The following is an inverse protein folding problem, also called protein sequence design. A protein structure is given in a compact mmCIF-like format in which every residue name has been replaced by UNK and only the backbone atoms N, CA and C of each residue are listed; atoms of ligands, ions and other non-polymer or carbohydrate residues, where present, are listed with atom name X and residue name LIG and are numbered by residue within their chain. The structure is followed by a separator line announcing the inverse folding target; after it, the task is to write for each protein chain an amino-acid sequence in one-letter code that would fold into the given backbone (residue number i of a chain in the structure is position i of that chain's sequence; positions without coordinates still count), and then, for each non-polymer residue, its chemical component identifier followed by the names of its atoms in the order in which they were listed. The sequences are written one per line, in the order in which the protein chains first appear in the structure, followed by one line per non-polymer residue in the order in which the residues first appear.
data_IF_057540341972
#
_entry.id   IF_057540341972
#
_cell.length_a   1.000
_cell.length_b   1.000
_cell.length_c   1.000
_cell.angle_alpha   90.00
_cell.angle_beta   90.00
_cell.angle_gamma   90.00
#
_symmetry.space_group_name_H-M   'P 1'
#
loop_
_entity.id
_entity.type
_entity.pdbx_description
1 polymer ?
#
# COMPACT_ATOMS: atom_id res chain seq x y z
N UNK A 1 13.33 -15.89 22.30
CA UNK A 1 13.23 -15.38 20.51
C UNK A 1 13.01 -16.72 19.66
N UNK A 2 11.92 -16.68 18.85
CA UNK A 2 11.52 -17.68 17.68
C UNK A 2 12.97 -17.52 16.88
N UNK A 3 12.68 -18.69 16.28
CA UNK A 3 13.91 -18.97 14.97
C UNK A 3 13.30 -17.58 14.19
N UNK A 4 12.30 -17.17 13.34
CA UNK A 4 12.55 -16.30 12.73
C UNK A 4 13.23 -14.75 13.17
N UNK A 5 12.68 -14.73 14.27
CA UNK A 5 12.97 -13.32 15.12
C UNK A 5 14.46 -13.14 15.25
N UNK A 6 15.00 -14.21 15.53
CA UNK A 6 16.67 -14.11 15.16
C UNK A 6 17.41 -14.18 14.29
N UNK A 7 16.71 -14.58 13.28
CA UNK A 7 16.74 -14.27 11.20
C UNK A 7 16.47 -12.98 11.50
N UNK A 8 15.63 -12.10 11.56
CA UNK A 8 14.93 -10.84 11.19
C UNK A 8 16.20 -10.52 12.49
N UNK A 9 16.60 -10.20 13.58
CA UNK A 9 17.36 -9.50 14.11
C UNK A 9 19.40 -9.65 13.20
N UNK A 10 19.13 -11.00 12.96
CA UNK A 10 20.54 -10.91 12.12
C UNK A 10 20.84 -10.07 10.88
N UNK A 11 19.38 -9.98 10.42
CA UNK A 11 19.01 -8.98 9.03
C UNK A 11 19.61 -8.09 9.64
N UNK A 12 18.73 -7.43 11.03
CA UNK A 12 19.01 -6.07 11.07
C UNK A 12 20.10 -5.64 11.40
N UNK A 13 21.05 -6.42 11.84
CA UNK A 13 22.47 -6.26 12.53
C UNK A 13 23.08 -6.16 11.70
N UNK A 14 23.11 -6.95 10.38
CA UNK A 14 23.50 -6.94 9.28
C UNK A 14 23.22 -5.36 8.22
N UNK A 15 22.48 -4.76 8.16
CA UNK A 15 21.72 -3.48 8.43
C UNK A 15 23.21 -2.22 8.82
N UNK A 16 22.79 -2.68 10.01
CA UNK A 16 23.63 -1.52 11.18
C UNK A 16 24.99 -1.67 10.92
N UNK A 17 25.82 -2.64 10.64
CA UNK A 17 26.94 -2.70 10.36
C UNK A 17 27.72 -1.98 9.16
N UNK A 18 26.70 -2.44 7.93
CA UNK A 18 26.58 -2.29 6.69
C UNK A 18 26.38 -0.47 6.48
N UNK A 19 25.93 0.03 6.69
CA UNK A 19 25.31 1.61 7.40
C UNK A 19 27.06 2.39 7.87
N UNK A 20 27.40 1.44 8.58
CA UNK A 20 28.29 2.07 9.61
C UNK A 20 29.90 1.58 9.24
N UNK A 21 30.06 0.63 8.49
CA UNK A 21 31.03 0.25 7.66
C UNK A 21 30.79 0.13 6.21
N UNK A 22 30.54 1.03 5.76
CA UNK A 22 30.37 0.85 3.70
C UNK A 22 31.85 -0.04 3.13
N UNK A 23 31.78 -0.62 2.31
CA UNK A 23 32.43 -1.23 1.90
C UNK A 23 33.26 -0.33 0.88
N UNK A 24 33.35 1.16 0.84
CA UNK A 24 33.68 2.01 0.04
C UNK A 24 33.56 3.62 0.49
N UNK A 25 34.03 4.80 0.50
CA UNK A 25 33.91 5.50 1.06
C UNK A 25 32.53 5.98 -0.17
N UNK A 26 31.12 5.86 0.53
CA UNK A 26 30.05 6.09 -0.28
C UNK A 26 29.35 7.43 0.77
N UNK A 27 28.57 8.70 -0.96
CA UNK A 27 27.96 9.20 -0.36
C UNK A 27 26.61 9.06 0.53
N UNK A 28 26.28 10.05 1.36
CA UNK A 28 25.01 9.67 2.38
C UNK A 28 23.64 8.87 1.28
N UNK A 29 23.41 9.29 0.20
CA UNK A 29 22.44 8.59 -0.96
C UNK A 29 22.42 7.53 -0.87
N UNK A 30 23.92 6.46 -1.84
CA UNK A 30 24.18 5.78 -1.70
C UNK A 30 23.78 4.51 -0.58
N UNK A 31 24.49 5.50 0.82
CA UNK A 31 24.35 4.48 1.85
C UNK A 31 22.91 4.40 2.27
N UNK A 32 22.04 5.16 1.52
CA UNK A 32 20.90 5.27 2.07
C UNK A 32 20.33 4.21 0.90
N UNK A 33 20.26 3.98 -0.51
CA UNK A 33 19.85 3.10 -1.28
C UNK A 33 20.72 1.23 -0.66
N UNK A 34 21.84 1.44 -0.38
CA UNK A 34 22.34 0.21 0.27
C UNK A 34 21.47 0.03 1.61
N UNK A 35 21.03 0.87 2.61
CA UNK A 35 20.33 0.50 3.37
C UNK A 35 18.56 -0.33 3.47
N UNK A 36 18.22 0.49 2.27
CA UNK A 36 16.87 -0.02 1.50
C UNK A 36 16.91 -1.11 0.89
N UNK A 37 17.61 -1.90 0.06
CA UNK A 37 18.21 -2.96 -0.48
C UNK A 37 18.21 -3.81 0.83
N UNK A 38 18.96 -3.63 1.48
CA UNK A 38 18.96 -4.93 2.83
C UNK A 38 17.70 -4.86 3.84
N UNK A 39 17.29 -3.75 4.25
CA UNK A 39 15.90 -3.46 4.13
C UNK A 39 14.99 -4.18 3.71
N UNK A 40 15.08 -4.12 2.72
CA UNK A 40 13.96 -5.37 2.24
C UNK A 40 14.29 -6.83 2.02
N UNK A 41 15.73 -6.65 1.83
CA UNK A 41 15.96 -8.39 2.52
C UNK A 41 15.73 -9.04 3.71
N UNK A 42 15.75 -8.19 4.48
CA UNK A 42 15.57 -8.21 5.99
C UNK A 42 13.79 -8.70 5.95
N UNK A 43 12.98 -7.49 5.49
CA UNK A 43 11.87 -7.69 5.46
C UNK A 43 10.53 -8.96 4.65
N UNK A 44 11.77 -9.61 3.80
CA UNK A 44 11.59 -10.66 2.96
C UNK A 44 11.74 -11.56 3.80
N UNK A 45 11.92 -11.60 5.20
CA UNK A 45 12.51 -12.74 5.66
C UNK A 45 10.77 -12.73 7.11
N UNK A 46 9.94 -11.83 7.01
CA UNK A 46 8.79 -11.55 8.00
C UNK A 46 7.58 -11.52 7.24
N UNK A 47 6.32 -11.77 7.71
CA UNK A 47 4.98 -11.40 7.52
C UNK A 47 4.63 -9.88 7.42
N UNK A 48 4.84 -9.52 6.53
CA UNK A 48 3.86 -8.02 6.13
C UNK A 48 2.75 -7.77 5.09
N UNK A 49 2.03 -6.77 5.11
CA UNK A 49 1.04 -6.16 4.37
C UNK A 49 0.67 -4.90 3.94
N UNK A 50 0.55 -4.86 2.35
CA UNK A 50 0.77 -3.17 2.24
C UNK A 50 -0.29 -3.52 1.35
N UNK A 51 -1.59 -2.26 2.13
CA UNK A 51 -2.50 -1.96 1.71
C UNK A 51 -2.78 -0.80 1.28
N UNK A 52 -3.72 -0.28 0.35
CA UNK A 52 -3.70 0.71 -0.66
C UNK A 52 -3.12 1.59 -1.49
N UNK A 53 -2.01 0.26 -1.72
CA UNK A 53 -0.96 1.04 -2.77
C UNK A 53 -1.50 1.41 -3.90
N UNK A 54 -2.71 1.49 -4.42
CA UNK A 54 -3.36 2.24 -5.43
C UNK A 54 -4.00 4.02 -5.39
N UNK A 55 -3.51 4.31 -3.77
CA UNK A 55 -3.17 5.90 -3.71
C UNK A 55 -2.06 6.62 -4.00
N UNK A 56 -0.77 5.57 -4.27
CA UNK A 56 0.39 5.89 -4.56
C UNK A 56 0.46 7.07 -5.37
N UNK A 57 0.73 8.22 -5.46
CA UNK A 57 0.73 9.16 -6.54
C UNK A 57 2.26 8.98 -7.42
N UNK A 58 1.88 9.21 -8.59
CA UNK A 58 2.88 8.92 -10.06
C UNK A 58 4.04 9.57 -9.61
N UNK A 59 4.43 11.14 -8.77
CA UNK A 59 5.22 11.70 -8.85
C UNK A 59 5.67 11.42 -6.81
N UNK A 60 7.08 11.15 -6.31
CA UNK A 60 7.78 11.31 -5.38
C UNK A 60 8.07 12.72 -4.72
N UNK A 61 7.45 13.89 -5.52
CA UNK A 61 7.98 14.69 -4.20
C UNK A 61 6.60 15.05 -4.00
N UNK A 62 6.51 14.24 -3.06
CA UNK A 62 5.32 14.12 -1.77
C UNK A 62 5.99 14.44 0.06
N UNK A 63 4.93 14.56 0.58
CA UNK A 63 5.11 14.41 1.97
C UNK A 63 4.78 13.11 2.60
N UNK A 64 5.57 12.40 2.66
CA UNK A 64 4.68 10.66 3.83
C UNK A 64 5.05 10.86 5.40
N UNK A 65 3.53 10.74 5.86
CA UNK A 65 3.23 11.04 7.04
C UNK A 65 3.01 9.69 7.61
N UNK A 66 3.83 9.25 8.61
CA UNK A 66 3.26 8.21 9.46
C UNK A 66 3.28 8.00 10.74
N UNK A 67 2.44 7.34 11.56
CA UNK A 67 2.56 7.12 13.27
C UNK A 67 4.08 6.00 13.32
N UNK A 68 4.38 6.60 14.45
CA UNK A 68 5.63 5.89 14.85
C UNK A 68 5.31 5.26 15.95
N UNK A 69 5.57 3.91 15.74
CA UNK A 69 5.98 2.64 16.49
C UNK A 69 6.89 2.37 17.43
N UNK A 70 7.03 2.02 18.50
CA UNK A 70 8.00 1.32 19.34
C UNK A 70 8.77 0.30 18.31
N UNK A 71 9.86 -0.36 18.70
CA UNK A 71 10.33 -1.48 18.41
C UNK A 71 10.44 -2.86 19.40
N UNK A 72 9.86 -3.60 19.13
CA UNK A 72 10.16 -4.58 20.17
C UNK A 72 11.53 -4.82 21.17
N UNK A 73 11.85 -4.61 22.47
CA UNK A 73 13.36 -4.79 23.39
C UNK A 73 14.01 -5.77 22.11
N UNK A 74 13.67 -6.88 22.31
CA UNK A 74 14.59 -8.01 21.34
C UNK A 74 15.49 -7.44 20.04
N UNK A 75 14.63 -6.37 19.22
CA UNK A 75 15.42 -5.81 17.98
C UNK A 75 16.54 -4.95 18.43
N UNK A 76 17.27 -5.20 19.33
CA UNK A 76 18.30 -4.30 19.47
C UNK A 76 19.79 -4.75 18.85
N UNK A 77 19.41 -3.89 18.29
CA UNK A 77 21.30 -4.36 16.94
C UNK A 77 22.54 -3.59 17.50
N UNK A 78 22.61 -2.63 18.74
CA UNK A 78 23.58 -2.56 18.84
C UNK A 78 23.75 -2.27 20.41
N UNK A 79 24.48 -1.64 21.54
CA UNK A 79 24.13 -1.19 22.49
C UNK A 79 23.46 0.22 22.63
N UNK A 80 22.42 -0.16 23.32
CA UNK A 80 21.21 0.56 23.37
C UNK A 80 20.71 1.68 22.38
N UNK A 81 20.47 0.79 20.78
CA UNK A 81 20.32 1.25 19.87
C UNK A 81 19.48 0.03 19.07
N UNK A 82 18.77 0.69 18.27
CA UNK A 82 17.24 -0.38 17.43
C UNK A 82 17.18 0.42 16.52
N UNK A 83 16.94 -0.24 15.03
CA UNK A 83 16.75 0.38 13.87
C UNK A 83 15.06 0.66 14.02
N UNK A 84 14.73 1.54 13.86
CA UNK A 84 13.10 2.47 13.95
C UNK A 84 12.81 1.38 12.05
N UNK A 85 12.18 0.44 12.90
CA UNK A 85 11.74 0.06 11.72
C UNK A 85 10.52 0.32 10.81
N UNK A 86 9.44 1.16 11.40
CA UNK A 86 8.85 1.34 10.51
C UNK A 86 9.10 2.61 9.93
N UNK A 87 9.78 3.35 9.56
CA UNK A 87 10.28 4.42 8.81
C UNK A 87 11.51 4.14 7.85
N UNK A 88 12.34 3.00 8.03
CA UNK A 88 13.15 1.89 7.31
C UNK A 88 12.38 1.31 6.27
N UNK A 89 11.10 0.69 6.91
CA UNK A 89 9.86 -0.14 5.72
C UNK A 89 9.43 1.02 5.10
N UNK A 90 8.69 2.38 5.28
CA UNK A 90 8.36 3.35 4.61
C UNK A 90 9.58 3.78 3.64
N UNK A 91 10.76 4.12 3.85
CA UNK A 91 11.63 4.34 2.55
C UNK A 91 12.66 3.30 1.66
N UNK A 92 11.90 1.91 2.37
CA UNK A 92 12.64 0.70 1.72
C UNK A 92 11.01 0.30 0.74
N UNK A 93 10.57 -0.04 1.38
CA UNK A 93 9.11 -1.15 0.88
C UNK A 93 8.22 -0.06 0.11
N UNK A 94 8.03 1.34 0.78
CA UNK A 94 7.36 2.07 0.03
C UNK A 94 8.02 2.93 -1.02
N UNK A 95 9.03 3.70 -0.85
CA UNK A 95 9.80 4.75 -1.01
C UNK A 95 10.56 4.07 -2.67
N UNK A 96 11.70 3.12 -2.13
CA UNK A 96 12.26 2.47 -2.97
C UNK A 96 11.31 1.54 -4.10
N UNK A 97 10.94 1.04 -3.01
CA UNK A 97 10.28 0.10 -4.09
C UNK A 97 9.64 0.86 -4.94
N UNK A 98 8.80 1.75 -5.21
CA UNK A 98 7.75 1.98 -5.77
C UNK A 98 8.08 3.56 -6.99
N UNK A 99 9.04 3.93 -6.56
CA UNK A 99 9.75 5.19 -7.20
C UNK A 99 11.30 5.70 -7.19
N UNK A 100 11.89 4.44 -6.75
CA UNK A 100 13.14 3.88 -7.14
C UNK A 100 14.49 4.69 -6.43
N UNK A 101 13.67 5.47 -5.29
CA UNK A 101 14.69 6.26 -4.17
C UNK A 101 14.21 6.37 -2.54
N UNK A 102 14.73 6.00 -1.90
CA UNK A 102 14.53 5.61 -0.41
C UNK A 102 14.20 7.23 0.15
N UNK A 103 13.80 8.31 -0.84
CA UNK A 103 13.54 9.41 0.01
C UNK A 103 14.54 10.02 1.70
N UNK A 104 13.98 11.12 1.66
CA UNK A 104 14.75 11.88 2.48
C UNK A 104 13.73 11.68 3.72
N UNK A 105 14.47 11.30 5.24
CA UNK A 105 13.74 11.15 6.33
C UNK A 105 14.36 12.42 7.50
N UNK A 106 13.15 12.56 8.75
CA UNK A 106 13.38 13.45 9.30
C UNK A 106 13.13 12.89 10.60
N UNK A 107 15.11 12.82 10.98
CA UNK A 107 15.33 12.27 12.30
C UNK A 107 15.78 13.12 13.35
N UNK A 108 15.60 12.93 14.30
CA UNK A 108 15.77 13.52 15.91
C UNK A 108 17.56 13.65 16.06
N UNK A 109 18.21 15.10 16.29
CA UNK A 109 19.10 14.56 16.55
C UNK A 109 19.69 13.62 18.29
N UNK A 110 20.99 12.84 18.52
CA UNK A 110 21.20 12.17 19.61
C UNK A 110 21.30 12.96 20.93
N UNK A 111 21.07 12.23 21.95
CA UNK A 111 21.56 12.98 23.17
C UNK A 111 23.43 11.93 22.97
N UNK A 112 23.78 13.33 24.20
CA UNK A 112 25.34 13.16 24.05
C UNK A 112 25.45 11.16 24.14
N UNK A 113 25.33 10.95 25.10
CA UNK A 113 25.24 9.42 25.35
C UNK A 113 25.00 8.38 24.48
N UNK A 114 24.12 9.07 23.21
CA UNK A 114 23.65 7.35 22.22
C UNK A 114 24.82 7.80 21.20
N UNK A 115 25.44 7.05 21.60
CA UNK A 115 26.92 7.27 20.52
C UNK A 115 26.16 6.70 19.18
N UNK A 116 25.74 5.59 19.48
CA UNK A 116 25.25 4.02 17.83
C UNK A 116 24.65 5.22 17.09
N UNK A 117 22.69 5.36 17.73
CA UNK A 117 22.28 6.46 17.20
C UNK A 117 23.28 7.82 16.84
N UNK A 118 23.83 8.33 16.83
CA UNK A 118 24.64 9.39 16.28
C UNK A 118 25.46 8.82 15.19
N UNK A 119 26.05 8.25 15.08
CA UNK A 119 26.82 7.60 14.11
C UNK A 119 26.21 6.66 13.05
N UNK A 120 25.19 5.62 13.53
CA UNK A 120 24.40 5.27 12.48
C UNK A 120 23.57 6.60 11.18
N UNK A 121 22.82 6.93 11.87
CA UNK A 121 21.89 8.62 11.61
C UNK A 121 22.83 9.69 10.39
N UNK A 122 24.55 9.43 11.23
CA UNK A 122 25.31 10.90 10.44
C UNK A 122 25.77 9.94 9.09
N UNK A 123 25.60 8.67 8.90
CA UNK A 123 25.82 8.06 7.76
C UNK A 123 25.05 8.26 7.02
N UNK A 124 23.76 7.88 6.95
CA UNK A 124 22.60 8.50 6.60
C UNK A 124 22.22 9.51 6.20
N UNK A 125 22.68 10.66 6.40
CA UNK A 125 22.40 12.28 6.23
C UNK A 125 21.19 12.71 6.08
N UNK A 126 20.37 12.42 6.81
CA UNK A 126 19.03 12.43 7.24
C UNK A 126 18.77 14.07 7.22
N UNK A 127 17.38 14.56 7.58
CA UNK A 127 17.74 15.71 7.51
C UNK A 127 17.41 16.14 9.42
N UNK A 128 17.77 16.47 9.57
CA UNK A 128 17.96 16.39 11.54
C UNK A 128 17.19 17.70 12.14
N UNK A 129 16.69 17.35 13.31
CA UNK A 129 15.73 18.24 14.13
C UNK A 129 16.11 18.22 15.77
N UNK A 130 16.09 19.33 16.52
CA UNK A 130 15.89 18.83 17.69
C UNK A 130 14.33 18.74 18.59
N UNK A 131 14.25 17.20 19.18
CA UNK A 131 13.23 17.08 19.52
C UNK A 131 12.78 17.28 20.81
N UNK A 132 11.90 18.01 22.13
CA UNK A 132 11.68 18.41 23.25
C UNK A 132 12.25 17.88 24.33
N UNK A 133 12.10 16.50 24.44
CA UNK A 133 12.95 15.59 25.32
C UNK A 133 14.08 14.93 25.10
N UNK A 134 14.91 15.71 24.07
CA UNK A 134 15.99 14.91 22.94
C UNK A 134 16.93 16.26 22.34
N UNK A 135 16.96 17.09 23.89
CA UNK A 135 17.87 18.34 23.75
C UNK A 135 19.40 18.21 24.50
N UNK A 136 20.45 18.60 24.01
CA UNK A 136 21.20 18.57 25.29
C UNK A 136 21.17 19.60 26.16
N UNK A 137 21.66 19.52 27.45
CA UNK A 137 21.24 20.18 28.61
C UNK A 137 21.55 22.06 28.31
N UNK A 138 22.89 21.82 27.30
CA UNK A 138 23.45 23.40 27.71
C UNK A 138 23.35 23.50 26.39
N UNK A 139 23.06 23.34 25.82
CA UNK A 139 21.96 23.78 24.23
C UNK A 139 21.13 25.26 24.67
N UNK A 140 21.46 26.27 23.88
CA UNK A 140 20.77 27.54 23.85
C UNK A 140 19.37 27.12 23.27
N UNK A 141 17.97 27.63 24.23
CA UNK A 141 16.39 27.42 23.71
C UNK A 141 16.86 28.12 21.90
N UNK A 142 17.51 29.52 21.55
CA UNK A 142 17.59 30.32 20.58
C UNK A 142 17.82 29.48 19.50
N UNK A 143 19.19 28.85 19.83
CA UNK A 143 20.19 28.13 18.68
C UNK A 143 18.99 26.51 18.38
N UNK A 144 18.28 26.25 19.22
CA UNK A 144 17.51 24.83 18.68
C UNK A 144 16.67 25.35 18.10
N UNK A 145 15.70 26.70 18.08
CA UNK A 145 14.94 27.16 17.46
C UNK A 145 15.15 27.05 15.91
N UNK A 146 16.88 28.20 15.97
CA UNK A 146 17.38 28.83 14.47
C UNK A 146 17.91 26.91 13.86
N UNK A 147 18.59 26.45 14.48
CA UNK A 147 18.47 25.11 14.12
C UNK A 147 17.26 24.04 13.43
N UNK A 148 16.34 24.20 13.95
CA UNK A 148 14.88 23.29 13.70
C UNK A 148 14.32 24.55 12.61
N UNK A 149 14.90 25.75 12.33
CA UNK A 149 14.39 26.44 11.64
C UNK A 149 14.66 26.07 10.57
N UNK A 150 15.84 25.52 10.33
CA UNK A 150 16.53 25.18 8.47
C UNK A 150 15.81 23.95 8.58
N UNK A 151 14.76 23.25 8.89
CA UNK A 151 14.27 22.20 8.60
C UNK A 151 13.48 22.73 7.79
N UNK A 152 12.77 23.72 7.45
CA UNK A 152 11.49 23.69 6.24
C UNK A 152 12.62 24.32 5.13
N UNK A 153 13.72 24.79 4.89
CA UNK A 153 14.17 25.06 4.00
C UNK A 153 15.22 23.90 3.79
N UNK A 154 15.32 23.09 4.09
CA UNK A 154 15.68 21.28 3.46
C UNK A 154 14.94 20.82 2.86
N UNK A 155 13.82 20.95 4.17
CA UNK A 155 12.75 20.18 3.17
C UNK A 155 12.07 20.53 2.14
N UNK A 156 12.19 21.46 1.88
CA UNK A 156 11.18 22.31 0.55
C UNK A 156 12.21 21.84 -0.60
N UNK A 157 13.80 22.13 -0.54
CA UNK A 157 14.81 21.77 -1.10
C UNK A 157 14.50 20.80 -2.07
N UNK A 158 14.30 19.37 -0.97
CA UNK A 158 14.55 18.06 -0.90
C UNK A 158 13.19 17.37 -1.94
N UNK A 159 12.30 18.24 -2.00
CA UNK A 159 10.82 18.08 -2.16
C UNK A 159 10.78 18.35 -3.15
N UNK A 160 11.77 19.58 -3.95
CA UNK A 160 11.52 20.36 -4.73
C UNK A 160 12.87 19.80 -6.23
N UNK A 161 13.57 18.90 -5.59
CA UNK A 161 14.56 18.06 -6.03
C UNK A 161 14.08 16.58 -6.62
N UNK A 162 12.79 16.54 -6.26
CA UNK A 162 11.74 15.04 -6.59
C UNK A 162 12.09 14.27 -5.74
N UNK A 163 12.46 14.27 -4.21
CA UNK A 163 12.42 13.45 -3.05
C UNK A 163 12.04 13.63 -2.20
N UNK A 164 11.06 12.71 -2.11
CA UNK A 164 9.68 12.08 -1.12
C UNK A 164 10.72 12.22 0.14
N UNK A 165 9.80 12.99 1.36
CA UNK A 165 9.90 13.54 2.77
C UNK A 165 9.01 12.72 3.39
N UNK A 166 9.60 11.42 4.26
CA UNK A 166 9.26 10.72 5.15
C UNK A 166 9.09 11.58 6.93
N UNK A 167 8.11 11.45 7.01
CA UNK A 167 8.00 12.55 8.46
C UNK A 167 7.25 11.76 9.11
N UNK A 168 7.52 11.34 10.66
CA UNK A 168 6.23 11.30 11.89
C UNK A 168 5.80 13.05 12.28
N UNK A 169 4.83 13.02 12.26
CA UNK A 169 4.42 14.37 12.78
C UNK A 169 4.03 13.90 14.30
N UNK A 170 3.98 12.92 15.16
CA UNK A 170 3.76 13.03 16.60
C UNK A 170 5.22 13.00 17.42
N UNK A 171 6.27 12.69 16.49
CA UNK A 171 7.82 12.83 16.98
C UNK A 171 7.93 12.11 18.30
N UNK A 172 7.31 11.17 18.53
CA UNK A 172 7.42 10.02 19.59
C UNK A 172 7.04 9.12 18.82
N UNK A 173 7.90 7.82 19.43
CA UNK A 173 7.04 6.49 19.22
C UNK A 173 6.21 6.41 20.29
N UNK A 174 5.11 5.19 20.20
CA UNK A 174 4.44 4.58 20.99
C UNK A 174 3.90 2.73 20.36
N UNK A 175 3.46 2.48 21.54
CA UNK A 175 2.89 1.27 20.98
C UNK A 175 1.53 1.12 20.26
N UNK A 176 1.36 0.04 19.22
CA UNK A 176 -0.01 0.21 17.94
C UNK A 176 -0.90 0.79 18.94
N UNK A 177 -1.18 0.38 20.15
CA UNK A 177 -2.82 0.40 20.54
C UNK A 177 -2.95 1.86 21.10
N UNK A 178 -1.67 2.83 21.27
CA UNK A 178 -1.40 4.17 21.84
C UNK A 178 -1.30 4.93 21.04
N UNK A 179 -0.81 4.41 19.66
CA UNK A 179 -0.51 5.16 18.38
C UNK A 179 -1.83 5.75 17.34
N UNK A 180 -2.16 7.15 16.98
CA UNK A 180 -0.96 8.14 17.40
C UNK A 180 -1.13 8.92 18.46
N UNK A 181 0.22 9.68 18.78
CA UNK A 181 0.38 10.31 19.37
C UNK A 181 -0.36 11.93 19.10
N UNK A 182 -0.26 13.11 19.64
CA UNK A 182 -0.49 14.23 19.18
C UNK A 182 0.34 14.45 18.17
N UNK A 183 -0.18 14.80 17.09
CA UNK A 183 0.50 15.67 15.37
C UNK A 183 0.75 16.84 15.85
N UNK A 184 2.03 17.07 15.78
CA UNK A 184 2.99 18.73 15.96
C UNK A 184 2.77 19.04 14.36
N UNK A 185 2.86 20.30 14.04
CA UNK A 185 1.70 21.44 13.43
C UNK A 185 3.01 21.70 12.68
N UNK A 186 4.09 21.00 12.36
CA UNK A 186 5.45 21.54 11.56
C UNK A 186 5.38 21.05 10.32
N UNK A 187 5.50 19.73 10.19
CA UNK A 187 5.04 19.44 8.57
C UNK A 187 3.77 19.58 7.70
N UNK A 188 2.91 20.27 8.65
CA UNK A 188 1.55 20.75 7.80
C UNK A 188 1.93 21.98 7.46
N UNK A 189 2.77 23.18 8.50
CA UNK A 189 3.16 24.38 8.10
C UNK A 189 3.95 24.16 6.82
N UNK A 190 5.49 22.90 6.99
CA UNK A 190 5.56 22.97 5.49
C UNK A 190 4.87 23.09 4.35
N UNK A 191 4.08 21.95 4.23
CA UNK A 191 3.09 21.71 3.43
C UNK A 191 2.41 23.31 2.67
N UNK A 192 1.93 23.86 3.69
CA UNK A 192 1.34 25.66 3.50
C UNK A 192 2.70 26.62 2.60
N UNK A 193 3.76 26.64 3.13
CA UNK A 193 4.93 27.32 2.44
C UNK A 193 5.29 27.14 1.36
N UNK A 194 4.40 25.59 0.61
CA UNK A 194 5.16 25.33 -0.58
C UNK A 194 4.22 25.66 -1.28
N UNK A 195 4.21 26.75 -2.95
CA UNK A 195 3.58 26.74 -3.84
C UNK A 195 4.27 25.89 -5.35
N UNK A 196 3.30 25.09 -5.81
CA UNK A 196 2.11 24.37 -5.21
C UNK A 196 2.17 23.55 -4.00
N UNK A 197 1.64 23.69 -3.25
CA UNK A 197 1.46 22.66 -2.00
C UNK A 197 2.03 21.45 -2.37
N UNK A 198 2.84 20.61 -1.73
CA UNK A 198 3.18 19.20 -1.91
C UNK A 198 1.80 18.30 -1.57
N UNK A 199 1.82 16.94 -2.44
CA UNK A 199 0.57 16.05 -1.79
C UNK A 199 1.51 15.11 0.05
N UNK A 200 0.39 15.65 0.75
CA UNK A 200 0.56 14.74 1.89
C UNK A 200 -0.28 12.98 1.83
N UNK A 201 0.95 11.87 1.94
CA UNK A 201 0.75 10.51 1.40
C UNK A 201 0.28 9.85 3.20
N UNK A 202 -1.03 9.32 3.95
CA UNK A 202 -0.80 8.80 4.92
C UNK A 202 -0.63 7.59 5.17
N UNK A 203 0.32 7.35 5.89
CA UNK A 203 0.48 5.84 6.05
C UNK A 203 0.72 5.32 7.29
N UNK A 204 -0.25 4.82 7.24
CA UNK A 204 -0.95 3.84 8.39
C UNK A 204 0.16 2.68 9.24
N UNK A 205 0.32 2.93 10.39
CA UNK A 205 1.11 1.69 11.12
C UNK A 205 0.63 0.94 11.34
N UNK A 206 0.85 -1.04 11.54
CA UNK A 206 0.39 -1.78 13.11
C UNK A 206 1.65 -2.67 13.10
N UNK A 207 1.30 -3.09 14.45
CA UNK A 207 2.58 -4.21 14.70
C UNK A 207 4.16 -4.02 14.94
N UNK A 208 4.69 -2.94 14.34
CA UNK A 208 5.73 -3.03 14.33
C UNK A 208 6.78 -3.01 15.74
N UNK A 209 5.94 -2.81 16.75
CA UNK A 209 6.50 -2.73 17.95
C UNK A 209 6.31 -4.54 18.48
N UNK A 210 5.50 -5.56 17.52
CA UNK A 210 5.46 -6.52 18.17
C UNK A 210 7.00 -7.35 17.45
N UNK A 211 6.89 -8.87 18.11
CA UNK A 211 7.61 -9.68 17.42
C UNK A 211 6.88 -10.02 15.70
N UNK A 212 7.95 -10.28 14.84
CA UNK A 212 7.57 -10.86 13.70
C UNK A 212 7.31 -12.05 13.38
N UNK A 213 7.69 -13.19 14.79
CA UNK A 213 6.98 -14.45 14.45
C UNK A 213 5.34 -14.52 15.55
N UNK A 214 4.99 -12.77 16.13
CA UNK A 214 3.72 -13.15 16.97
C UNK A 214 2.89 -11.96 16.08
N UNK A 215 3.28 -11.36 15.04
CA UNK A 215 2.03 -10.38 14.64
C UNK A 215 2.57 -10.05 12.95
N UNK A 216 1.44 -9.58 12.16
CA UNK A 216 2.27 -9.52 11.00
C UNK A 216 1.98 -7.32 10.84
N UNK A 217 3.33 -7.48 10.47
CA UNK A 217 3.85 -5.78 10.19
C UNK A 217 2.13 -5.32 9.43
N UNK A 218 1.87 -4.55 9.37
CA UNK A 218 0.90 -3.90 8.78
C UNK A 218 0.90 -2.35 8.11
N UNK A 219 0.90 -1.54 6.71
CA UNK A 219 1.22 -0.43 6.26
C UNK A 219 -0.04 -0.10 5.39
N UNK A 220 -0.67 0.71 5.49
CA UNK A 220 -2.04 1.15 4.81
C UNK A 220 -1.53 2.62 4.56
N UNK A 221 -1.70 2.46 2.65
CA UNK A 221 -1.50 3.89 2.25
C UNK A 221 -2.60 4.18 2.02
N UNK A 222 -2.93 5.30 2.61
CA UNK A 222 -4.51 6.11 2.60
C UNK A 222 -4.56 7.09 1.19
N UNK A 223 -5.65 7.03 0.58
CA UNK A 223 -5.74 8.62 -0.24
C UNK A 223 -4.93 9.97 0.41
N UNK A 224 -4.13 10.41 -0.75
CA UNK A 224 -3.36 11.60 -0.36
C UNK A 224 -4.19 12.52 -0.64
N UNK A 225 -3.98 13.78 -0.09
CA UNK A 225 -4.49 15.08 0.23
C UNK A 225 -3.51 16.59 0.41
N UNK A 226 -4.19 17.31 -0.05
CA UNK A 226 -3.07 18.60 0.29
C UNK A 226 -4.11 19.26 1.11
N UNK A 227 -3.25 20.23 2.29
CA UNK A 227 -3.73 21.67 3.22
C UNK A 227 -5.16 21.87 1.97
N UNK A 228 -4.70 22.46 0.92
CA UNK A 228 -5.98 23.37 0.27
C UNK A 228 -7.01 22.40 0.09
N UNK A 229 -7.17 20.95 0.10
CA UNK A 229 -8.20 20.56 0.11
C UNK A 229 -8.93 20.88 1.39
N UNK A 230 -8.30 21.03 2.19
CA UNK A 230 -9.22 21.76 3.65
C UNK A 230 -9.52 23.38 3.72
N UNK A 231 -8.93 23.82 2.58
CA UNK A 231 -9.50 25.13 2.29
C UNK A 231 -7.83 25.90 3.08
N UNK A 232 -6.86 25.11 3.48
CA UNK A 232 -5.89 26.04 3.94
C UNK A 232 -5.02 26.21 3.44
N UNK A 233 -4.89 26.96 3.22
CA UNK A 233 -3.55 28.00 2.34
C UNK A 233 -2.53 28.14 2.79
N UNK A 234 -2.65 28.99 4.40
CA UNK A 234 -1.74 29.68 4.67
C UNK A 234 -1.08 29.06 6.18
N UNK A 235 -0.35 28.98 6.76
CA UNK A 235 0.14 28.20 7.73
C UNK A 235 -0.54 28.77 9.45
N UNK A 236 -0.63 30.28 9.43
CA UNK A 236 -1.03 30.75 10.18
C UNK A 236 -3.26 31.02 10.01
N UNK A 237 -3.73 30.75 9.02
CA UNK A 237 -5.41 30.50 8.91
C UNK A 237 -5.53 29.85 10.57
N UNK A 238 -6.34 30.38 11.17
CA UNK A 238 -7.32 30.67 12.16
C UNK A 238 -7.43 28.48 12.52
N UNK A 239 -8.22 28.23 11.14
CA UNK A 239 -8.27 27.00 11.28
C UNK A 239 -7.58 25.84 10.90
N UNK A 240 -6.05 26.50 10.75
CA UNK A 240 -5.14 25.24 10.76
C UNK A 240 -5.15 24.31 11.71
N UNK A 241 -4.69 24.53 12.92
CA UNK A 241 -4.80 23.52 14.41
C UNK A 241 -5.73 22.71 14.58
N UNK A 242 -7.47 22.59 13.81
CA UNK A 242 -8.31 22.51 13.96
C UNK A 242 -7.95 21.67 12.96
N UNK A 243 -7.98 21.64 11.85
CA UNK A 243 -7.66 20.41 10.42
C UNK A 243 -6.48 19.90 10.82
N UNK A 244 -5.07 19.96 11.56
CA UNK A 244 -4.23 19.13 11.97
C UNK A 244 -5.06 18.44 12.87
N UNK A 245 -5.78 18.62 14.10
CA UNK A 245 -6.07 17.81 15.37
C UNK A 245 -7.60 16.20 14.69
N UNK A 246 -8.31 17.39 12.79
CA UNK A 246 -8.97 16.39 12.73
C UNK A 246 -8.10 15.28 12.16
N UNK A 247 -7.21 15.53 11.37
CA UNK A 247 -6.13 14.60 10.27
C UNK A 247 -6.04 13.62 11.48
N UNK A 248 -5.37 14.12 12.78
CA UNK A 248 -4.57 13.17 14.15
C UNK A 248 -5.85 12.43 14.56
N UNK A 249 -7.46 13.11 14.63
CA UNK A 249 -8.32 12.21 15.47
C UNK A 249 -8.39 10.71 13.94
N UNK A 250 -8.83 11.37 12.74
CA UNK A 250 -9.20 10.46 11.94
C UNK A 250 -8.16 9.54 12.48
N UNK A 251 -6.50 9.37 12.05
CA UNK A 251 -5.34 8.72 11.85
C UNK A 251 -5.80 8.02 13.26
N UNK A 252 -5.80 8.06 14.42
CA UNK A 252 -6.17 6.83 15.34
C UNK A 252 -7.14 6.09 14.95
N UNK A 253 -8.38 6.29 14.46
CA UNK A 253 -9.32 5.61 13.94
C UNK A 253 -8.96 4.65 12.91
N UNK A 254 -7.60 5.23 11.78
CA UNK A 254 -7.63 4.13 11.11
C UNK A 254 -6.25 3.19 11.71
N UNK A 255 -5.69 3.88 12.65
CA UNK A 255 -4.59 2.38 13.44
C UNK A 255 -5.92 1.71 13.75
N UNK A 256 -6.80 1.96 14.49
CA UNK A 256 -7.85 0.79 15.31
C UNK A 256 -8.45 0.30 14.42
N UNK A 257 -8.76 0.53 13.45
CA UNK A 257 -8.92 -0.42 11.97
C UNK A 257 -8.83 -1.78 10.88
N UNK A 258 -7.30 -0.86 11.28
CA UNK A 258 -5.90 -2.01 10.70
C UNK A 258 -5.50 -2.68 11.35
N UNK A 259 -5.86 -2.54 12.44
CA UNK A 259 -5.69 -3.34 13.68
C UNK A 259 -6.70 -4.47 13.74
N UNK A 260 -7.72 -3.90 13.64
CA UNK A 260 -8.60 -5.66 13.61
C UNK A 260 -9.26 -6.08 12.34
N UNK A 261 -8.42 -5.18 10.94
CA UNK A 261 -8.62 -5.75 9.90
C UNK A 261 -7.73 -7.40 10.12
N UNK A 262 -8.75 -8.59 9.30
CA UNK A 262 -8.33 -10.16 9.46
C UNK A 262 -7.81 -10.07 7.90
N UNK A 263 -7.12 -11.26 7.96
CA UNK A 263 -6.96 -12.19 6.83
C UNK A 263 -8.64 -12.73 6.26
N UNK A 264 -9.29 -12.41 6.81
CA UNK A 264 -10.59 -13.02 6.14
C UNK A 264 -11.51 -12.34 5.68
N UNK A 265 -11.10 -10.70 5.19
CA UNK A 265 -11.85 -9.77 4.52
C UNK A 265 -13.26 -9.85 4.99
N UNK A 266 -13.75 -9.91 6.61
CA UNK A 266 -15.10 -9.97 6.94
C UNK A 266 -15.84 -8.67 6.86
N UNK A 267 -15.02 -7.50 7.10
CA UNK A 267 -15.34 -6.23 7.01
C UNK A 267 -16.02 -5.80 5.37
N UNK A 268 -15.12 -6.10 4.54
CA UNK A 268 -15.33 -6.38 3.32
C UNK A 268 -16.68 -6.68 2.91
N UNK A 269 -16.71 -7.96 3.57
CA UNK A 269 -17.98 -9.03 3.29
C UNK A 269 -19.44 -8.29 3.89
N UNK A 270 -18.93 -7.82 4.65
CA UNK A 270 -20.24 -7.45 5.87
C UNK A 270 -20.47 -5.81 4.62
N UNK A 271 -19.64 -5.11 4.31
CA UNK A 271 -20.36 -4.22 3.39
C UNK A 271 -20.78 -4.46 2.01
N UNK A 272 -20.83 -5.74 1.55
CA UNK A 272 -21.10 -6.09 0.35
C UNK A 272 -21.98 -6.55 0.72
N UNK A 273 -22.48 -7.26 1.95
CA UNK A 273 -23.46 -7.88 2.12
C UNK A 273 -25.28 -6.82 2.44
N UNK A 274 -24.53 -5.62 3.05
CA UNK A 274 -25.46 -4.47 3.01
C UNK A 274 -25.61 -3.77 1.73
N UNK A 275 -24.30 -3.86 0.66
CA UNK A 275 -25.01 -3.35 -0.43
C UNK A 275 -25.90 -3.77 -1.25
N UNK A 276 -25.73 -5.66 -0.84
CA UNK A 276 -26.88 -6.17 -1.70
C UNK A 276 -28.06 -5.58 -1.01
N UNK A 277 -28.11 -5.68 -0.23
CA UNK A 277 -29.73 -5.74 0.67
C UNK A 277 -30.16 -4.43 0.37
N UNK A 278 -29.58 -3.24 0.00
CA UNK A 278 -29.66 -2.20 -0.08
C UNK A 278 -30.24 -1.80 -1.79
N UNK A 279 -29.72 -2.76 -2.32
CA UNK A 279 -29.91 -2.94 -4.15
C UNK A 279 -32.01 -3.17 -4.20
N UNK A 280 -32.56 -2.03 -4.50
CA UNK A 280 -33.84 -2.00 -4.92
C UNK A 280 -34.34 -3.19 -5.77
N UNK A 281 -33.60 -3.30 -7.17
CA UNK A 281 -34.11 -3.72 -7.94
C UNK A 281 -32.85 -4.66 -8.15
N UNK A 282 -33.40 -6.27 -8.18
CA UNK A 282 -32.46 -7.57 -7.61
C UNK A 282 -32.78 -8.46 -9.12
N UNK A 283 -33.01 -7.82 -10.23
CA UNK A 283 -33.26 -8.63 -11.16
C UNK A 283 -32.12 -8.45 -12.26
N UNK A 284 -32.46 -9.09 -13.27
CA UNK A 284 -31.56 -8.96 -14.38
C UNK A 284 -30.36 -8.44 -14.17
N UNK A 285 -29.71 -8.97 -13.27
CA UNK A 285 -28.59 -7.69 -13.14
C UNK A 285 -27.03 -8.19 -13.69
N UNK A 286 -25.97 -7.29 -14.15
CA UNK A 286 -24.61 -7.69 -14.48
C UNK A 286 -23.97 -7.19 -13.17
N UNK A 287 -23.21 -8.69 -12.89
CA UNK A 287 -22.59 -9.01 -11.23
C UNK A 287 -21.37 -8.87 -11.81
N UNK A 288 -20.59 -7.68 -11.25
CA UNK A 288 -19.14 -7.50 -10.82
C UNK A 288 -18.77 -8.45 -10.23
N UNK A 289 -18.07 -9.52 -9.89
CA UNK A 289 -16.98 -10.43 -9.50
C UNK A 289 -15.76 -10.83 -8.74
N UNK A 290 -14.64 -10.82 -7.97
CA UNK A 290 -13.38 -10.54 -8.46
C UNK A 290 -12.82 -10.04 -6.71
N UNK A 291 -11.78 -9.47 -7.46
CA UNK A 291 -10.33 -9.22 -6.79
C UNK A 291 -10.38 -7.95 -6.67
N UNK A 292 -9.24 -7.19 -6.18
CA UNK A 292 -9.02 -5.56 -6.26
C UNK A 292 -9.60 -4.94 -7.58
N UNK A 293 -9.18 -5.49 -9.15
CA UNK A 293 -9.60 -5.05 -9.99
C UNK A 293 -10.69 -4.51 -10.64
N UNK A 294 -11.17 -5.63 -9.60
CA UNK A 294 -13.34 -5.33 -9.67
C UNK A 294 -13.57 -4.65 -8.72
N UNK A 295 -13.10 -4.56 -7.41
CA UNK A 295 -13.40 -3.41 -6.21
C UNK A 295 -13.03 -2.31 -6.38
N UNK A 296 -12.04 -1.63 -7.21
CA UNK A 296 -11.47 0.05 -7.22
C UNK A 296 -12.26 0.27 -8.40
N UNK A 297 -13.32 -0.34 -9.51
CA UNK A 297 -13.93 -0.21 -10.80
C UNK A 297 -14.72 1.03 -9.89
N UNK A 298 -14.56 2.19 -9.63
CA UNK A 298 -15.18 2.97 -9.00
C UNK A 298 -16.43 3.62 -10.20
N UNK A 299 -16.35 3.37 -11.69
CA UNK A 299 -17.36 4.27 -12.54
C UNK A 299 -18.33 2.84 -13.38
N UNK A 300 -18.77 2.15 -12.76
CA UNK A 300 -19.68 0.68 -13.35
C UNK A 300 -20.35 1.19 -13.56
N UNK A 301 -21.40 2.32 -13.39
CA UNK A 301 -22.73 2.39 -13.59
C UNK A 301 -22.54 3.77 -14.40
N UNK A 302 -21.83 4.45 -14.92
CA UNK A 302 -21.14 4.97 -16.28
C UNK A 302 -20.54 4.50 -17.08
N UNK A 303 -20.29 3.47 -16.98
CA UNK A 303 -19.59 2.66 -17.87
C UNK A 303 -20.35 1.70 -18.60
N UNK A 304 -21.47 1.21 -17.72
CA UNK A 304 -22.74 0.28 -18.43
C UNK A 304 -24.01 0.95 -17.86
N UNK A 305 -24.69 2.35 -18.45
CA UNK A 305 -25.66 2.86 -18.13
C UNK A 305 -26.83 2.38 -17.96
N UNK A 306 -27.31 1.35 -19.28
CA UNK A 306 -28.13 0.28 -19.73
C UNK A 306 -28.75 -0.89 -18.89
N UNK A 307 -27.35 -1.31 -17.96
CA UNK A 307 -27.44 -2.17 -17.36
C UNK A 307 -27.55 -1.93 -15.58
N UNK A 308 -28.34 -3.07 -15.34
CA UNK A 308 -28.90 -2.83 -13.31
C UNK A 308 -27.13 -3.62 -13.17
N UNK A 309 -26.19 -2.76 -12.96
CA UNK A 309 -24.78 -3.45 -12.21
C UNK A 309 -24.64 -3.39 -10.67
N UNK A 310 -24.06 -4.43 -10.48
CA UNK A 310 -24.32 -4.72 -9.00
C UNK A 310 -22.50 -5.04 -8.56
N UNK A 311 -21.20 -4.46 -8.40
CA UNK A 311 -20.02 -4.51 -8.06
C UNK A 311 -20.24 -5.33 -6.54
N UNK A 312 -18.98 -6.69 -6.21
CA UNK A 312 -18.99 -7.38 -5.62
C UNK A 312 -17.67 -7.43 -5.15
N UNK A 313 -16.53 -7.36 -5.62
CA UNK A 313 -15.74 -7.23 -5.62
C UNK A 313 -15.21 -6.32 -4.68
N UNK A 314 -13.76 -7.35 -3.49
CA UNK A 314 -13.46 -7.34 -2.71
C UNK A 314 -11.70 -7.28 -2.58
N UNK A 315 -10.80 -6.98 -1.55
CA UNK A 315 -9.12 -6.65 -1.87
C UNK A 315 -8.92 -8.03 -1.54
N UNK A 316 -8.19 -7.85 -1.98
CA UNK A 316 -6.20 -9.17 -1.78
C UNK A 316 -7.36 -10.61 -2.32
N UNK A 317 -8.62 -10.73 -2.63
CA UNK A 317 -8.94 -12.03 -2.36
C UNK A 317 -8.10 -12.80 -4.15
N UNK A 318 -8.52 -14.48 -3.47
CA UNK A 318 -7.39 -15.35 -3.70
C UNK A 318 -8.89 -16.15 -4.57
N UNK A 319 -8.83 -17.05 -5.08
CA UNK A 319 -10.00 -17.84 -5.64
C UNK A 319 -10.93 -18.74 -4.42
N UNK A 320 -10.22 -19.49 -3.67
CA UNK A 320 -10.64 -19.65 -2.22
C UNK A 320 -11.37 -18.61 -1.38
N UNK A 321 -10.90 -17.30 -1.58
CA UNK A 321 -11.81 -16.42 -0.96
C UNK A 321 -13.15 -16.14 -1.44
N UNK A 322 -13.06 -15.89 -3.29
CA UNK A 322 -14.38 -15.66 -3.70
C UNK A 322 -15.09 -17.32 -3.92
N UNK A 323 -14.66 -18.52 -3.53
CA UNK A 323 -15.33 -19.76 -3.70
C UNK A 323 -16.31 -19.63 -2.18
N UNK A 324 -15.40 -19.68 -0.75
CA UNK A 324 -16.03 -19.33 0.35
C UNK A 324 -17.25 -18.42 0.26
N UNK A 325 -16.99 -17.21 -0.33
CA UNK A 325 -18.17 -16.45 0.02
C UNK A 325 -18.93 -15.91 -0.93
N UNK A 326 -19.20 -16.95 -2.18
CA UNK A 326 -19.85 -16.72 -3.28
C UNK A 326 -21.72 -17.20 -2.27
N UNK A 327 -21.82 -18.01 -1.74
CA UNK A 327 -22.64 -18.47 -1.26
C UNK A 327 -23.37 -17.06 -0.28
N UNK A 328 -22.63 -16.69 0.29
CA UNK A 328 -23.08 -15.40 1.51
C UNK A 328 -23.39 -14.36 0.75
N UNK A 329 -22.99 -13.96 -0.62
CA UNK A 329 -23.00 -13.04 -1.36
C UNK A 329 -24.15 -12.61 -2.25
N UNK A 330 -24.01 -14.02 -3.36
CA UNK A 330 -24.97 -14.77 -4.08
C UNK A 330 -26.72 -14.83 -3.19
N UNK A 331 -27.12 -14.24 -2.69
CA UNK A 331 -28.24 -14.03 -2.40
C UNK A 331 -29.17 -13.37 -2.87
N UNK A 332 -29.63 -14.01 -3.96
CA UNK A 332 -30.97 -13.52 -4.77
C UNK A 332 -30.75 -14.12 -6.10
N UNK A 333 -31.72 -13.66 -7.06
CA UNK A 333 -32.16 -14.73 -8.36
C UNK A 333 -31.06 -14.79 -9.02
N UNK A 334 -31.28 -15.59 -10.31
CA UNK A 334 -30.04 -15.33 -11.38
C UNK A 334 -29.66 -14.57 -12.02
N UNK A 335 -28.81 -13.69 -11.90
CA UNK A 335 -28.30 -12.31 -12.52
C UNK A 335 -28.09 -12.61 -14.27
N UNK A 336 -28.30 -11.66 -14.78
CA UNK A 336 -28.28 -11.78 -16.83
C UNK A 336 -26.56 -12.42 -16.68
N UNK A 337 -25.78 -11.93 -16.53
CA UNK A 337 -24.20 -12.01 -16.40
C UNK A 337 -23.81 -12.17 -15.29
N UNK A 338 -22.43 -12.79 -14.54
CA UNK A 338 -21.32 -12.63 -14.04
C UNK A 338 -20.52 -12.75 -14.74
N UNK A 339 -19.62 -11.23 -14.27
CA UNK A 339 -18.76 -10.66 -14.78
C UNK A 339 -16.80 -11.21 -14.01
N UNK A 340 -16.13 -12.06 -14.15
CA UNK A 340 -15.12 -12.07 -13.13
C UNK A 340 -14.14 -11.87 -13.27
N UNK A 341 -13.21 -11.96 -12.42
CA UNK A 341 -11.63 -11.17 -12.29
C UNK A 341 -11.15 -11.80 -11.16
N UNK A 342 -10.18 -13.14 -11.51
CA UNK A 342 -9.50 -13.66 -10.36
C UNK A 342 -7.95 -14.59 -10.56
N UNK A 343 -7.48 -15.27 -10.04
CA UNK A 343 -6.67 -16.12 -10.21
C UNK A 343 -4.97 -15.37 -10.44
N UNK A 344 -5.33 -13.89 -10.55
CA UNK A 344 -3.82 -13.14 -10.52
C UNK A 344 -3.11 -13.11 -8.59
N UNK A 345 -3.67 -13.02 -7.55
CA UNK A 345 -3.10 -13.03 -6.46
C UNK A 345 -2.61 -14.61 -6.01
N UNK A 346 -3.47 -15.93 -6.88
CA UNK A 346 -2.77 -16.79 -6.56
C UNK A 346 -1.75 -17.38 -7.07
N UNK A 347 -0.98 -16.30 -7.89
CA UNK A 347 0.43 -16.60 -8.36
C UNK A 347 1.31 -16.75 -7.11
N UNK A 348 1.13 -16.03 -5.91
CA UNK A 348 1.97 -15.58 -5.06
C UNK A 348 1.89 -17.00 -4.23
N UNK A 349 1.00 -18.22 -3.95
CA UNK A 349 0.60 -19.01 -3.21
C UNK A 349 1.96 -20.60 -4.39
N UNK A 350 2.76 -20.17 -5.25
CA UNK A 350 3.66 -21.07 -6.09
C UNK A 350 2.70 -22.36 -6.16
N UNK A 351 1.22 -21.71 -6.92
CA UNK A 351 0.45 -22.86 -7.73
C UNK A 351 0.71 -23.13 -9.27
N UNK A 352 0.79 -24.27 -9.61
CA UNK A 352 1.26 -24.34 -11.14
C UNK A 352 -0.34 -23.63 -12.11
N UNK A 353 0.00 -23.49 -13.20
CA UNK A 353 -1.07 -23.03 -14.14
C UNK A 353 -2.36 -23.54 -14.29
N UNK A 354 -1.92 -25.16 -13.79
CA UNK A 354 -2.90 -25.74 -14.07
C UNK A 354 -3.93 -26.19 -13.10
N UNK A 355 -3.13 -25.80 -11.63
CA UNK A 355 -3.99 -25.86 -10.41
C UNK A 355 -4.99 -24.49 -10.33
N UNK A 356 -4.38 -23.57 -10.80
CA UNK A 356 -5.26 -22.47 -10.75
C UNK A 356 -6.21 -22.11 -12.05
N UNK A 357 -5.87 -22.91 -12.99
CA UNK A 357 -6.93 -23.39 -14.05
C UNK A 357 -8.41 -24.17 -13.20
N UNK A 358 -7.98 -24.98 -12.48
CA UNK A 358 -8.73 -26.30 -11.99
C UNK A 358 -9.64 -25.54 -10.83
N UNK A 359 -8.97 -24.69 -10.03
CA UNK A 359 -9.82 -23.48 -9.25
C UNK A 359 -10.61 -22.71 -9.66
N UNK A 360 -10.44 -22.21 -10.65
CA UNK A 360 -10.95 -21.17 -11.62
C UNK A 360 -12.65 -21.59 -11.95
N UNK A 361 -12.09 -23.05 -13.15
CA UNK A 361 -13.56 -23.98 -13.47
C UNK A 361 -14.11 -24.53 -12.32
N UNK A 362 -13.70 -24.67 -11.16
CA UNK A 362 -15.03 -25.42 -9.99
C UNK A 362 -15.25 -23.93 -9.50
N UNK A 363 -15.14 -22.72 -9.39
CA UNK A 363 -15.56 -21.67 -9.12
C UNK A 363 -16.72 -21.90 -10.15
N UNK A 364 -16.47 -21.63 -11.47
CA UNK A 364 -17.38 -21.13 -12.49
C UNK A 364 -18.41 -22.37 -12.60
N UNK A 365 -18.25 -23.58 -12.74
CA UNK A 365 -19.19 -24.83 -12.14
C UNK A 365 -19.69 -24.78 -11.14
N UNK A 366 -19.79 -23.77 -10.10
CA UNK A 366 -20.04 -24.29 -8.80
C UNK A 366 -21.31 -22.60 -9.36
N UNK A 367 -20.98 -21.96 -9.93
CA UNK A 367 -22.23 -20.77 -10.21
C UNK A 367 -22.59 -21.39 -11.58
N UNK A 368 -22.52 -21.58 -12.55
CA UNK A 368 -23.37 -22.33 -13.41
C UNK A 368 -24.27 -23.57 -12.88
N UNK A 369 -23.97 -24.01 -11.13
CA UNK A 369 -24.72 -25.53 -11.12
C UNK A 369 -25.94 -23.83 -10.18
N UNK A 370 -25.66 -23.19 -9.61
CA UNK A 370 -26.39 -22.38 -8.90
C UNK A 370 -27.11 -21.29 -9.58
N UNK A 371 -27.01 -20.94 -10.95
CA UNK A 371 -27.79 -20.03 -11.83
C UNK A 371 -26.77 -20.89 -13.35
N UNK A 372 -28.38 -21.52 -13.85
CA UNK A 372 -27.74 -22.23 -15.10
C UNK A 372 -28.18 -21.29 -16.45
N UNK A 373 -29.08 -20.64 -16.01
CA UNK A 373 -29.17 -19.83 -17.23
C UNK A 373 -28.12 -18.13 -17.22
N UNK A 374 -27.69 -17.61 -16.12
CA UNK A 374 -26.33 -17.11 -16.16
C UNK A 374 -25.48 -17.12 -17.51
N UNK A 375 -25.02 -15.95 -18.24
CA UNK A 375 -23.79 -15.66 -18.86
C UNK A 375 -22.94 -15.79 -17.84
N UNK A 376 -21.48 -16.13 -18.00
CA UNK A 376 -20.22 -16.13 -16.94
C UNK A 376 -19.51 -15.36 -18.00
N UNK A 377 -18.61 -14.51 -17.86
CA UNK A 377 -17.51 -13.69 -18.66
C UNK A 377 -16.56 -13.59 -17.69
N UNK A 378 -15.11 -14.53 -17.83
CA UNK A 378 -13.84 -14.16 -17.26
C UNK A 378 -12.85 -13.45 -18.13
N UNK A 379 -12.77 -12.80 -17.20
CA UNK A 379 -11.59 -11.92 -17.93
C UNK A 379 -10.17 -12.23 -17.41
N UNK A 380 -9.37 -12.46 -18.72
CA UNK A 380 -7.90 -13.09 -18.48
C UNK A 380 -7.39 -12.38 -17.52
N UNK A 381 -6.45 -13.27 -16.78
CA UNK A 381 -5.30 -12.43 -16.05
C UNK A 381 -4.62 -11.11 -16.66
N UNK A 382 -4.53 -9.91 -16.33
CA UNK A 382 -4.15 -9.01 -16.37
C UNK A 382 -2.44 -8.85 -16.49
N UNK A 383 -1.61 -8.66 -17.33
CA UNK A 383 -0.06 -8.31 -16.73
C UNK A 383 0.07 -7.12 -15.76
N UNK A 384 1.11 -7.86 -15.43
CA UNK A 384 1.54 -6.45 -14.42
C UNK A 384 3.26 -6.23 -13.93
N UNK A 385 3.65 -5.45 -13.43
CA UNK A 385 5.21 -5.28 -13.05
C UNK A 385 5.71 -5.61 -12.23
N UNK A 386 4.67 -5.78 -10.94
CA UNK A 386 4.33 -6.94 -9.56
C UNK A 386 4.47 -8.10 -9.93
N UNK A 387 4.30 -8.48 -11.08
CA UNK A 387 4.44 -10.30 -11.56
C UNK A 387 4.72 -10.71 -12.81
N UNK A 388 5.82 -9.71 -12.99
CA UNK A 388 6.75 -9.58 -14.42
C UNK A 388 7.59 -11.31 -14.66
N UNK A 389 7.86 -11.56 -13.11
CA UNK A 389 8.14 -13.02 -13.47
C UNK A 389 7.56 -14.33 -13.51
N UNK A 390 5.71 -13.94 -13.18
CA UNK A 390 4.88 -14.58 -13.88
C UNK A 390 4.10 -14.73 -15.44
N UNK A 391 4.71 -13.86 -16.17
CA UNK A 391 4.02 -13.34 -17.47
C UNK A 391 3.74 -14.90 -18.24
N UNK A 392 5.24 -15.82 -18.07
CA UNK A 392 4.74 -16.70 -19.05
C UNK A 392 3.75 -17.67 -18.35
N UNK A 393 3.51 -17.52 -17.02
CA UNK A 393 1.97 -18.49 -16.20
C UNK A 393 1.29 -17.94 -16.08
N UNK A 394 1.24 -16.42 -16.62
CA UNK A 394 -0.35 -15.81 -17.02
C UNK A 394 -0.74 -16.39 -18.11
N UNK A 395 0.21 -15.89 -19.34
CA UNK A 395 -0.54 -16.32 -20.33
C UNK A 395 -0.84 -17.96 -20.56
N UNK A 396 0.12 -18.73 -19.74
CA UNK A 396 -0.70 -20.24 -20.11
C UNK A 396 -1.54 -20.61 -19.53
N UNK A 397 -2.12 -19.67 -18.08
CA UNK A 397 -3.25 -19.62 -17.58
C UNK A 397 -4.55 -19.07 -18.74
N UNK A 398 -4.44 -17.63 -18.96
CA UNK A 398 -5.21 -17.08 -20.34
C UNK A 398 -5.40 -17.90 -21.33
N UNK A 399 -4.66 -18.77 -21.79
CA UNK A 399 -4.88 -19.60 -23.04
C UNK A 399 -5.85 -20.77 -22.51
N UNK A 400 -5.34 -21.83 -21.47
CA UNK A 400 -6.13 -22.78 -21.09
C UNK A 400 -7.64 -22.36 -21.13
N UNK A 401 -7.72 -21.14 -20.06
CA UNK A 401 -9.41 -20.58 -20.20
C UNK A 401 -9.89 -20.17 -21.12
N UNK A 402 -9.27 -20.09 -22.42
CA UNK A 402 -9.94 -19.54 -23.65
C UNK A 402 -10.27 -20.58 -24.29
N UNK A 403 -9.39 -21.69 -24.71
CA UNK A 403 -9.63 -23.08 -24.64
C UNK A 403 -11.29 -23.82 -24.02
N UNK A 404 -10.56 -23.18 -23.11
CA UNK A 404 -12.48 -24.28 -22.33
C UNK A 404 -13.68 -23.05 -22.63
N UNK A 405 -13.38 -22.21 -22.94
CA UNK A 405 -14.25 -21.10 -23.49
C UNK A 405 -15.21 -21.37 -24.47
N UNK A 406 -14.41 -21.94 -25.36
CA UNK A 406 -14.77 -22.28 -26.99
C UNK A 406 -15.55 -23.23 -26.76
N UNK A 407 -15.67 -24.54 -25.42
CA UNK A 407 -16.74 -25.62 -25.65
C UNK A 407 -17.14 -25.73 -24.06
N UNK A 408 -17.85 -24.17 -23.83
CA UNK A 408 -18.53 -24.24 -22.99
C UNK A 408 -19.47 -22.91 -23.07
N UNK A 409 -20.67 -23.19 -23.46
CA UNK A 409 -21.59 -22.49 -24.19
C UNK A 409 -22.32 -21.23 -23.41
N UNK A 410 -22.41 -21.00 -22.35
CA UNK A 410 -22.24 -20.36 -20.80
C UNK A 410 -20.96 -19.74 -20.41
N UNK A 411 -19.63 -19.92 -20.64
CA UNK A 411 -19.00 -19.00 -20.21
C UNK A 411 -18.01 -18.65 -21.56
N UNK A 412 -17.31 -17.22 -20.90
CA UNK A 412 -16.92 -16.64 -22.38
C UNK A 412 -15.36 -16.27 -21.33
N UNK A 413 -14.31 -15.67 -22.26
CA UNK A 413 -12.98 -15.56 -21.64
C UNK A 413 -13.02 -14.17 -22.56
N UNK A 414 -12.58 -13.23 -21.82
CA UNK A 414 -12.14 -11.80 -22.09
C UNK A 414 -10.84 -11.66 -22.02
N UNK A 415 -9.93 -11.27 -23.47
CA UNK A 415 -8.50 -11.01 -23.68
C UNK A 415 -7.69 -9.89 -22.97
N UNK A 416 -7.93 -9.46 -22.13
CA UNK A 416 -7.71 -8.56 -21.56
C UNK A 416 -5.62 -8.19 -21.55
N UNK A 417 -5.17 -9.68 -21.41
CA UNK A 417 -3.56 -9.36 -21.56
C UNK A 417 -2.86 -8.94 -22.42
N UNK A 418 -3.14 -8.87 -23.89
CA UNK A 418 -3.02 -8.59 -25.10
C UNK A 418 -3.13 -6.84 -25.41
N UNK A 419 -3.86 -5.94 -24.37
CA UNK A 419 -3.98 -4.57 -24.69
C UNK A 419 -3.38 -4.10 -23.96
N UNK A 420 -2.66 -4.52 -22.59
CA UNK A 420 -2.32 -4.00 -21.86
C UNK A 420 -0.68 -4.39 -22.01
N UNK A 421 -0.40 -4.88 -23.17
CA UNK A 421 1.49 -5.19 -24.01
C UNK A 421 1.69 -3.87 -24.86
N UNK A 422 3.12 -3.73 -25.12
CA UNK A 422 3.64 -2.92 -25.61
C UNK A 422 4.78 -3.56 -26.56
N UNK A 423 5.30 -4.13 -27.50
CA UNK A 423 5.87 -4.49 -27.58
C UNK A 423 6.95 -5.54 -27.29
N UNK A 424 6.04 -6.62 -26.93
CA UNK A 424 6.30 -7.68 -25.64
C UNK A 424 6.86 -7.10 -24.50
N UNK A 425 6.55 -5.88 -23.87
CA UNK A 425 6.49 -5.42 -22.82
C UNK A 425 4.99 -5.07 -22.01
N UNK A 426 5.24 -5.00 -20.81
CA UNK A 426 4.23 -4.08 -19.85
C UNK A 426 4.03 -2.73 -20.46
N UNK A 427 3.01 -2.05 -20.85
CA UNK A 427 2.57 -0.55 -21.06
C UNK A 427 2.12 -0.07 -19.72
N UNK A 428 3.35 0.80 -19.20
CA UNK A 428 3.19 1.79 -18.22
C UNK A 428 1.80 2.33 -18.42
N UNK A 429 1.59 2.54 -19.33
CA UNK A 429 0.07 3.85 -19.58
C UNK A 429 -1.02 3.48 -18.71
N UNK A 430 -1.17 1.83 -18.76
CA UNK A 430 -2.66 1.59 -18.29
C UNK A 430 -1.99 1.16 -16.78
N UNK A 431 -1.37 1.26 -15.73
CA UNK A 431 -0.82 1.15 -14.36
C UNK A 431 -1.10 2.49 -13.80
N UNK A 432 -1.60 2.35 -12.15
CA UNK A 432 -1.17 3.45 -11.00
C UNK A 432 -0.16 3.19 -10.90
N UNK A 433 0.59 3.91 -10.32
CA UNK A 433 1.99 3.78 -9.59
C UNK A 433 2.57 2.24 -9.13
N UNK A 434 1.86 2.25 -8.62
CA UNK A 434 2.14 0.38 -7.76
C UNK A 434 2.15 -0.38 -8.83
N UNK A 435 2.24 -0.51 -10.46
CA UNK A 435 2.68 -1.38 -11.34
C UNK A 435 1.49 -2.50 -11.16
N UNK A 436 0.38 -2.37 -10.24
CA UNK A 436 -0.50 -3.66 -10.41
C UNK A 436 -1.91 -3.05 -10.80
N UNK A 437 -2.46 -2.44 -10.29
CA UNK A 437 -3.46 -1.77 -10.84
C UNK A 437 -4.16 -0.83 -11.70
N UNK A 438 -5.01 -1.21 -12.43
CA UNK A 438 -5.46 -0.34 -13.59
C UNK A 438 -5.62 1.10 -13.25
N UNK A 439 -4.96 2.00 -14.52
CA UNK A 439 -5.76 3.12 -14.11
C UNK A 439 -6.94 3.81 -15.20
N UNK A 440 -7.32 5.47 -15.22
CA UNK A 440 -8.45 5.10 -16.19
C UNK A 440 -8.49 4.66 -17.20
N UNK A 441 -6.82 5.14 -18.13
CA UNK A 441 -6.89 3.99 -19.37
C UNK A 441 -7.39 2.56 -19.57
N UNK A 442 -6.61 2.61 -18.74
CA UNK A 442 -6.63 0.89 -17.87
C UNK A 442 -8.26 -0.01 -18.10
N UNK A 443 -8.81 1.31 -17.81
CA UNK A 443 -10.21 0.85 -17.34
C UNK A 443 -11.22 0.60 -18.32
N UNK A 444 -10.95 1.81 -19.26
CA UNK A 444 -11.44 2.62 -20.69
C UNK A 444 -11.48 0.78 -21.59
N UNK A 445 -9.92 0.28 -21.64
CA UNK A 445 -9.55 -0.74 -22.49
C UNK A 445 -10.77 -1.90 -22.24
N UNK A 446 -10.46 -2.19 -20.74
CA UNK A 446 -11.30 -3.27 -20.40
C UNK A 446 -12.80 -3.36 -20.41
N UNK A 447 -12.94 -1.72 -20.18
CA UNK A 447 -14.68 -1.79 -20.59
C UNK A 447 -15.06 -1.90 -21.98
N UNK A 448 -14.42 -1.26 -23.16
CA UNK A 448 -14.30 -1.23 -24.42
C UNK A 448 -14.51 -3.37 -24.31
N UNK A 449 -13.66 -4.15 -24.25
CA UNK A 449 -13.29 -5.28 -24.38
C UNK A 449 -14.86 -5.82 -23.62
N UNK A 450 -15.64 -5.43 -22.65
CA UNK A 450 -16.55 -6.09 -22.13
C UNK A 450 -18.06 -5.50 -22.62
N UNK A 451 -18.06 -4.61 -23.45
CA UNK A 451 -19.16 -3.90 -24.08
C UNK A 451 -19.47 -4.98 -25.43
N UNK A 452 -17.75 -6.01 -25.63
CA UNK A 452 -18.24 -6.18 -27.10
C UNK A 452 -19.05 -7.72 -26.92
N UNK A 453 -18.93 -7.88 -25.52
CA UNK A 453 -19.47 -9.44 -24.92
C UNK A 453 -21.13 -8.94 -24.50
N UNK A 454 -21.66 -8.05 -24.07
CA UNK A 454 -22.43 -7.81 -23.28
C UNK A 454 -24.10 -7.40 -23.89
#
# INVERSE_FOLDING_TARGET
MKSNDKIFLDALKKIYNRVLFPPKDLKNEDVRKICAKLTKEAFSKVNFQIIGSENLPYHNNCIFIYNHLDNHPDYVVADGFQITLDSHFVSSLILDKYYNKPGNRVARYSLPSEKNHKAYYDRLGFIRVYAKDFTPKDLKKESIRTINNQFYDKASKNLENGSGLVFSPEGYSYATEKSPGIFRHGIFKLACRMIPQPLIVPLVMANFDKLASEATYKCQIKTPFRMSDFTILDENDKYFPRIVKRINDQYAIWVKDLMLEDNNFNNEINDLKKKIDQKKDKTNMLVFYGSSSIRLWKNLNENFPKQNVLNLGFGGAFIESLDKYFDALFQFQSPKAIVMYLGGNDLSLNYSANQIVEMIMALILKINKKFPETKIINIGIKPSFEREKDLETIKKINGMMREKSEKISFLNQVDLYKELMSNGKINKKYFLQDGLHLNQEGYIVLNRLLNEEL
#
